data_IF_935578679137
#
_entry.id   IF_935578679137
#
_cell.length_a   1.000
_cell.length_b   1.000
_cell.length_c   1.000
_cell.angle_alpha   90.00
_cell.angle_beta   90.00
_cell.angle_gamma   90.00
#
_symmetry.space_group_name_H-M   'P 1'
#
loop_
_entity.id
_entity.type
_entity.pdbx_description
1 polymer ?
#
# COMPACT_ATOMS: atom_id res chain seq x y z
N UNK A 1 18.48 4.24 13.05
CA UNK A 1 19.69 3.33 12.67
C UNK A 1 20.26 2.84 11.58
N UNK A 2 21.34 3.50 10.81
CA UNK A 2 21.99 3.45 9.78
C UNK A 2 22.41 2.50 8.81
N UNK A 3 22.91 1.42 10.06
CA UNK A 3 23.00 -0.02 10.00
C UNK A 3 22.45 -1.12 9.19
N UNK A 4 21.29 -1.00 10.16
CA UNK A 4 19.91 -0.98 9.74
C UNK A 4 19.43 -1.34 8.07
N UNK A 5 20.11 -0.08 7.86
CA UNK A 5 19.16 0.73 6.22
C UNK A 5 20.23 -0.43 5.24
N UNK A 6 21.71 0.02 5.93
CA UNK A 6 22.47 -0.86 4.49
C UNK A 6 22.50 -1.73 4.48
N UNK A 7 22.04 -2.85 5.50
CA UNK A 7 21.73 -4.45 5.54
C UNK A 7 20.50 -4.95 5.04
N UNK A 8 19.72 -3.76 4.96
CA UNK A 8 18.27 -3.88 3.85
C UNK A 8 18.42 -4.26 2.36
N UNK A 9 19.88 -2.43 2.09
CA UNK A 9 20.10 -2.67 0.85
C UNK A 9 20.50 -3.55 0.40
N UNK A 10 21.39 -4.27 1.10
CA UNK A 10 22.37 -5.53 0.32
C UNK A 10 21.59 -6.41 0.40
N UNK A 11 20.49 -7.05 1.32
CA UNK A 11 19.54 -7.65 1.63
C UNK A 11 18.92 -8.01 0.57
N UNK A 12 18.48 -6.68 -0.24
CA UNK A 12 17.31 -6.56 -1.21
C UNK A 12 18.29 -6.54 -2.58
N UNK A 13 19.52 -6.39 -2.80
CA UNK A 13 20.14 -6.47 -4.11
C UNK A 13 20.36 -8.32 -3.81
N UNK A 14 20.94 -9.06 -3.13
CA UNK A 14 20.65 -10.15 -2.70
C UNK A 14 19.76 -11.01 -3.56
N UNK A 15 18.54 -10.84 -2.86
CA UNK A 15 17.38 -10.85 -3.70
C UNK A 15 17.03 -10.76 -4.71
N UNK A 16 17.29 -9.97 -5.66
CA UNK A 16 17.17 -9.35 -6.59
C UNK A 16 17.95 -10.57 -7.79
N UNK A 17 19.39 -10.48 -7.44
CA UNK A 17 20.34 -11.20 -8.00
C UNK A 17 20.08 -12.30 -8.40
N UNK A 18 19.47 -13.30 -7.15
CA UNK A 18 19.58 -14.83 -6.76
C UNK A 18 18.71 -15.11 -6.30
N UNK A 19 17.23 -15.23 -6.18
CA UNK A 19 16.33 -15.20 -5.14
C UNK A 19 16.15 -16.62 -4.57
N UNK A 20 16.69 -17.62 -5.36
CA UNK A 20 16.25 -19.12 -5.24
C UNK A 20 17.25 -19.32 -3.92
N UNK A 21 18.87 -19.02 -4.55
CA UNK A 21 19.55 -19.27 -3.12
C UNK A 21 19.80 -18.01 -2.01
N UNK A 22 18.79 -16.87 -2.07
CA UNK A 22 18.61 -16.11 -1.30
C UNK A 22 17.75 -16.57 0.36
N UNK A 23 16.48 -17.50 -0.70
CA UNK A 23 15.63 -18.22 0.30
C UNK A 23 16.12 -19.82 0.94
N UNK A 24 17.11 -19.94 0.18
CA UNK A 24 18.19 -21.06 0.49
C UNK A 24 18.89 -21.35 1.93
N UNK A 25 19.52 -20.20 1.63
CA UNK A 25 20.70 -18.85 2.34
C UNK A 25 20.11 -18.74 4.15
N UNK A 26 18.71 -18.01 3.90
CA UNK A 26 18.21 -17.66 4.79
C UNK A 26 16.94 -18.65 5.72
N UNK A 27 17.52 -20.17 5.11
CA UNK A 27 16.47 -21.44 5.44
C UNK A 27 14.94 -20.82 5.54
N UNK A 28 14.80 -19.70 4.58
CA UNK A 28 12.82 -19.37 4.78
C UNK A 28 12.37 -20.58 3.51
N UNK A 29 10.74 -21.14 3.31
CA UNK A 29 10.56 -21.34 1.92
C UNK A 29 9.87 -20.51 1.13
N UNK A 30 9.95 -20.14 0.00
CA UNK A 30 9.76 -19.29 -1.17
C UNK A 30 8.24 -19.08 -0.86
N UNK A 31 8.01 -18.05 -0.96
CA UNK A 31 6.38 -17.33 -0.47
C UNK A 31 5.48 -17.87 -1.66
N UNK A 32 6.00 -18.32 -3.00
CA UNK A 32 5.57 -18.60 -4.02
C UNK A 32 6.48 -18.90 -5.36
N UNK A 33 6.16 -19.31 -6.26
CA UNK A 33 7.31 -19.69 -7.72
C UNK A 33 7.85 -18.21 -8.08
N UNK A 34 8.98 -18.51 -7.89
CA UNK A 34 10.10 -17.55 -8.13
C UNK A 34 10.64 -17.53 -9.80
N UNK A 35 10.36 -18.09 -10.74
CA UNK A 35 10.79 -18.85 -11.66
C UNK A 35 10.36 -17.52 -12.96
N UNK A 36 9.38 -16.92 -12.84
CA UNK A 36 8.92 -15.67 -13.71
C UNK A 36 9.34 -14.43 -13.29
N UNK A 37 10.70 -14.19 -13.38
CA UNK A 37 10.86 -12.66 -13.02
C UNK A 37 10.34 -11.72 -14.01
N UNK A 38 9.99 -10.49 -13.47
CA UNK A 38 9.50 -9.34 -14.58
C UNK A 38 11.02 -8.52 -14.53
N UNK A 39 11.22 -8.19 -16.31
CA UNK A 39 12.48 -7.62 -16.03
C UNK A 39 12.11 -6.22 -16.25
N UNK A 40 13.71 -4.84 -16.34
CA UNK A 40 13.58 -4.11 -15.42
C UNK A 40 12.97 -2.91 -16.47
N UNK A 41 13.10 -3.35 -18.17
CA UNK A 41 12.55 -2.71 -19.11
C UNK A 41 10.71 -2.10 -18.51
N UNK A 42 10.24 -2.95 -18.01
CA UNK A 42 8.54 -2.78 -18.04
C UNK A 42 8.10 -2.02 -16.56
N UNK A 43 9.29 -1.33 -15.94
CA UNK A 43 8.89 0.12 -15.07
C UNK A 43 9.09 1.15 -14.82
N UNK A 44 9.69 1.55 -15.90
CA UNK A 44 10.02 3.03 -16.37
C UNK A 44 8.98 3.93 -16.46
N UNK A 45 7.52 3.59 -16.15
CA UNK A 45 6.63 4.24 -16.33
C UNK A 45 6.31 4.58 -14.60
N UNK A 46 6.46 3.43 -14.00
CA UNK A 46 6.70 3.26 -12.20
C UNK A 46 7.55 4.40 -11.89
N UNK A 47 8.85 4.01 -11.68
CA UNK A 47 9.86 5.01 -11.90
C UNK A 47 9.76 6.42 -12.04
N UNK A 48 9.13 6.73 -12.98
CA UNK A 48 8.50 8.15 -13.45
C UNK A 48 7.75 8.90 -12.68
N UNK A 49 6.40 7.90 -12.15
CA UNK A 49 5.58 8.02 -11.58
C UNK A 49 5.50 8.06 -10.24
N UNK A 50 6.46 7.66 -9.54
CA UNK A 50 6.67 7.48 -8.13
C UNK A 50 7.95 8.86 -8.43
N UNK A 51 8.23 9.01 -8.92
CA UNK A 51 9.61 10.33 -8.72
C UNK A 51 8.48 11.88 -9.21
N UNK A 52 8.05 11.66 -9.71
CA UNK A 52 6.82 12.94 -10.03
C UNK A 52 5.96 12.91 -9.10
N UNK A 53 5.14 11.89 -7.91
CA UNK A 53 4.66 11.81 -6.83
C UNK A 53 4.89 12.33 -5.85
N UNK A 54 6.35 11.49 -5.69
CA UNK A 54 6.75 11.31 -4.11
C UNK A 54 8.31 11.97 -4.13
N UNK A 55 9.08 11.96 -5.36
CA UNK A 55 10.41 12.37 -5.58
C UNK A 55 11.21 11.14 -4.61
N UNK A 56 10.86 10.22 -5.22
CA UNK A 56 11.32 8.92 -4.49
C UNK A 56 11.46 7.80 -5.90
N UNK A 57 12.44 7.02 -6.31
CA UNK A 57 12.59 5.60 -6.95
C UNK A 57 13.05 5.01 -6.47
N UNK A 58 12.88 3.88 -7.09
CA UNK A 58 13.11 2.23 -6.17
C UNK A 58 14.28 2.11 -7.65
N UNK A 59 15.68 1.23 -7.08
CA UNK A 59 16.27 0.86 -8.08
C UNK A 59 16.31 -0.30 -8.46
N UNK A 60 16.00 -1.23 -7.44
CA UNK A 60 15.66 -2.82 -6.99
C UNK A 60 14.63 -3.21 -6.38
N UNK A 61 13.78 -3.87 -7.41
CA UNK A 61 12.62 -4.35 -6.63
C UNK A 61 12.44 -5.83 -7.07
N UNK A 62 12.29 -6.92 -6.17
CA UNK A 62 12.24 -8.05 -6.73
C UNK A 62 10.90 -8.54 -7.02
N UNK A 63 10.34 -8.65 -7.97
CA UNK A 63 8.82 -8.60 -8.89
C UNK A 63 8.73 -9.98 -9.67
N UNK A 64 8.12 -10.39 -9.76
CA UNK A 64 7.60 -12.10 -10.20
C UNK A 64 6.13 -12.27 -10.34
N UNK A 65 5.71 -13.25 -11.64
CA UNK A 65 4.81 -13.37 -12.03
C UNK A 65 4.24 -14.89 -11.46
N UNK A 66 3.44 -15.13 -11.13
CA UNK A 66 2.85 -16.22 -9.84
C UNK A 66 1.42 -16.19 -9.93
N UNK A 67 0.38 -17.42 -10.20
CA UNK A 67 -0.98 -17.06 -9.47
C UNK A 67 -0.94 -18.14 -8.03
N UNK A 68 0.18 -18.63 -7.65
CA UNK A 68 -0.10 -19.23 -5.99
C UNK A 68 -0.21 -18.55 -5.17
N UNK A 69 -1.44 -18.70 -4.47
CA UNK A 69 -1.25 -18.31 -3.45
C UNK A 69 -2.23 -16.93 -3.62
N UNK A 70 -2.45 -16.50 -4.54
CA UNK A 70 -3.41 -15.53 -4.86
C UNK A 70 -4.81 -15.11 -4.84
N UNK A 71 -5.75 -14.98 -3.86
CA UNK A 71 -7.50 -14.78 -4.01
C UNK A 71 -7.61 -14.38 -5.45
N UNK A 72 -8.54 -14.77 -5.69
CA UNK A 72 -9.40 -14.71 -7.36
C UNK A 72 -10.03 -12.95 -7.43
N UNK A 73 -9.74 -11.96 -6.40
CA UNK A 73 -10.08 -10.45 -6.65
C UNK A 73 -8.97 -9.76 -6.44
N UNK A 74 -7.57 -10.50 -6.22
CA UNK A 74 -5.79 -10.27 -5.90
C UNK A 74 -5.70 -9.87 -6.91
N UNK A 75 -5.07 -8.78 -7.43
CA UNK A 75 -4.08 -8.92 -8.75
C UNK A 75 -2.81 -8.87 -8.77
N UNK A 76 -2.21 -8.28 -7.51
CA UNK A 76 -0.61 -8.33 -6.77
C UNK A 76 -0.80 -8.49 -5.88
N UNK A 77 0.12 -9.16 -4.73
CA UNK A 77 0.52 -9.03 -3.06
C UNK A 77 1.80 -8.68 -2.99
N UNK A 78 1.98 -7.55 -2.43
CA UNK A 78 3.67 -7.30 -1.38
C UNK A 78 3.46 -7.93 -0.21
N UNK A 79 4.28 -9.09 -0.66
CA UNK A 79 4.81 -10.19 0.74
C UNK A 79 6.00 -9.79 1.49
N UNK A 80 5.85 -8.89 2.68
CA UNK A 80 6.87 -9.10 3.72
C UNK A 80 7.65 -10.24 4.07
N UNK A 81 9.44 -10.43 3.78
CA UNK A 81 9.80 -11.60 3.90
C UNK A 81 10.43 -11.15 5.43
N UNK A 82 10.22 -11.65 6.41
CA UNK A 82 11.24 -10.89 7.67
C UNK A 82 12.19 -12.20 7.67
N UNK A 83 13.49 -11.52 7.33
CA UNK A 83 14.46 -12.06 7.43
C UNK A 83 14.92 -11.87 9.16
N UNK A 84 14.62 -13.37 9.32
CA UNK A 84 14.59 -13.73 11.00
C UNK A 84 16.21 -13.88 12.31
N UNK A 85 17.36 -13.58 11.16
CA UNK A 85 18.74 -13.54 11.80
C UNK A 85 19.15 -12.33 12.07
N UNK A 86 18.32 -10.89 11.62
CA UNK A 86 18.20 -9.61 11.51
C UNK A 86 17.24 -8.58 11.53
N UNK A 87 16.44 -9.04 12.20
CA UNK A 87 14.85 -8.33 12.20
C UNK A 87 14.84 -7.51 10.57
N UNK A 88 15.00 -7.64 9.89
CA UNK A 88 14.84 -6.79 8.73
C UNK A 88 13.44 -7.42 7.78
N UNK A 89 12.73 -7.18 7.67
CA UNK A 89 11.47 -6.61 6.55
C UNK A 89 11.93 -6.30 5.00
N UNK A 90 11.96 -7.24 3.95
CA UNK A 90 12.26 -7.09 3.11
C UNK A 90 11.16 -7.25 1.81
N UNK A 91 10.14 -6.74 0.65
CA UNK A 91 8.96 -6.97 -0.18
C UNK A 91 9.57 -7.49 -0.73
N UNK A 92 8.80 -8.36 -1.32
CA UNK A 92 8.82 -9.59 -2.66
C UNK A 92 7.60 -8.80 -3.14
N UNK A 93 7.32 -8.77 -4.55
CA UNK A 93 6.07 -8.19 -5.29
C UNK A 93 5.82 -9.77 -6.08
N UNK A 94 4.45 -9.54 -5.95
CA UNK A 94 4.08 -11.33 -6.74
C UNK A 94 2.92 -10.37 -7.73
N UNK A 95 3.01 -10.84 -8.81
CA UNK A 95 1.72 -10.43 -10.14
C UNK A 95 1.40 -11.61 -10.62
N UNK A 96 -0.27 -11.32 -10.83
CA UNK A 96 -1.22 -12.33 -11.60
C UNK A 96 -0.17 -12.49 -12.67
N UNK A 97 -0.28 -13.80 -13.09
CA UNK A 97 0.23 -14.13 -14.97
C UNK A 97 -0.34 -13.64 -15.84
N UNK A 98 -1.95 -13.75 -15.88
CA UNK A 98 -2.39 -12.77 -16.54
C UNK A 98 -2.00 -11.36 -17.01
N UNK A 99 -1.76 -10.83 -16.48
CA UNK A 99 -1.36 -9.63 -16.39
C UNK A 99 0.15 -9.02 -17.06
N UNK A 100 0.82 -10.15 -17.70
CA UNK A 100 1.88 -10.20 -18.55
C UNK A 100 1.77 -10.21 -20.00
N UNK A 101 0.19 -10.26 -20.25
CA UNK A 101 -0.39 -10.67 -21.67
C UNK A 101 -1.94 -8.93 -21.86
N UNK A 102 -2.81 -9.35 -20.82
CA UNK A 102 -3.85 -8.53 -20.75
C UNK A 102 -4.20 -7.21 -19.71
N UNK A 103 -4.55 -6.55 -19.50
CA UNK A 103 -5.23 -5.83 -18.13
C UNK A 103 -5.51 -7.13 -17.35
N UNK A 104 -6.21 -7.11 -15.83
CA UNK A 104 -6.67 -7.61 -14.79
C UNK A 104 -8.06 -7.01 -14.86
N UNK A 105 -9.23 -8.34 -14.90
CA UNK A 105 -10.41 -7.40 -14.91
C UNK A 105 -11.04 -6.58 -15.85
N UNK A 106 -10.00 -5.82 -17.26
CA UNK A 106 -9.54 -5.07 -18.29
C UNK A 106 -9.92 -4.07 -17.69
N UNK A 107 -9.60 -3.39 -16.46
CA UNK A 107 -9.53 -1.88 -15.85
C UNK A 107 -8.38 -1.81 -15.37
N UNK A 108 -7.72 -2.73 -14.91
CA UNK A 108 -6.16 -2.43 -14.28
C UNK A 108 -5.35 -3.29 -15.12
N UNK A 109 -4.15 -2.47 -15.32
CA UNK A 109 -3.14 -2.08 -16.11
C UNK A 109 -1.54 -2.73 -15.38
N UNK A 110 -0.99 -3.42 -15.70
CA UNK A 110 0.13 -4.00 -15.04
C UNK A 110 1.43 -2.66 -14.29
N UNK A 111 1.20 -1.54 -14.82
CA UNK A 111 1.78 -0.40 -14.75
C UNK A 111 1.03 0.05 -13.62
N UNK A 112 0.14 0.34 -13.46
CA UNK A 112 -0.80 1.03 -12.16
C UNK A 112 -0.68 0.17 -11.25
N UNK A 113 -0.96 -1.33 -11.24
CA UNK A 113 -0.59 -2.44 -10.73
C UNK A 113 0.82 -2.37 -9.30
N UNK A 114 1.77 -2.24 -10.37
CA UNK A 114 3.31 -2.22 -10.65
C UNK A 114 3.32 -0.76 -9.45
N UNK A 115 3.00 0.26 -10.11
CA UNK A 115 3.10 1.69 -8.95
C UNK A 115 2.64 1.53 -8.08
N UNK A 116 1.32 1.04 -7.42
CA UNK A 116 0.88 0.38 -6.43
C UNK A 116 1.75 -0.10 -5.29
N UNK A 117 2.22 -1.15 -6.16
CA UNK A 117 2.61 -2.30 -4.54
C UNK A 117 4.04 -1.70 -4.97
N UNK A 118 4.62 -0.92 -5.83
CA UNK A 118 5.77 -0.34 -5.24
C UNK A 118 5.51 0.98 -3.94
N UNK A 119 4.68 1.27 -4.07
CA UNK A 119 4.57 2.22 -2.66
C UNK A 119 4.70 1.24 -1.84
N UNK A 120 3.81 0.22 -1.30
CA UNK A 120 3.98 -0.99 -0.26
C UNK A 120 5.52 -1.14 -0.14
N UNK A 121 6.47 -1.46 -0.97
CA UNK A 121 7.75 -2.09 -0.70
C UNK A 121 8.27 -0.74 -0.30
N UNK A 122 8.19 0.53 -0.46
CA UNK A 122 8.97 1.67 -0.03
C UNK A 122 8.42 2.10 1.11
N UNK A 123 7.30 1.67 1.63
CA UNK A 123 6.96 2.09 2.96
C UNK A 123 6.86 0.83 3.77
N UNK A 124 7.75 -0.26 3.64
CA UNK A 124 7.81 -1.63 4.05
C UNK A 124 8.14 -1.20 5.42
N UNK A 125 9.46 -0.30 5.59
CA UNK A 125 10.09 -0.06 6.65
C UNK A 125 9.02 1.03 7.98
N UNK A 126 7.77 1.51 7.62
CA UNK A 126 6.75 1.71 8.69
C UNK A 126 5.82 0.70 8.87
N UNK A 127 5.52 -0.52 8.87
CA UNK A 127 4.93 -1.03 9.34
C UNK A 127 3.65 -0.33 9.66
N UNK A 128 3.03 0.62 8.78
CA UNK A 128 1.90 1.49 8.98
C UNK A 128 0.88 1.63 7.78
N UNK A 129 -0.20 0.87 8.12
CA UNK A 129 -1.50 0.58 7.03
C UNK A 129 -2.29 1.35 6.65
N UNK A 130 -2.50 2.18 7.80
CA UNK A 130 -3.55 3.53 7.75
C UNK A 130 -3.40 4.52 6.96
N UNK A 131 -1.88 5.39 6.43
CA UNK A 131 -1.82 6.14 5.26
C UNK A 131 -1.45 5.46 4.18
N UNK A 132 -0.61 3.97 4.27
CA UNK A 132 -0.24 3.22 2.64
C UNK A 132 -1.20 3.22 1.79
N UNK A 133 -2.06 3.00 1.94
CA UNK A 133 -3.51 2.54 1.05
C UNK A 133 -3.65 3.82 0.02
N UNK A 134 -3.72 4.89 1.15
CA UNK A 134 -4.20 6.57 0.51
C UNK A 134 -2.87 6.87 -0.88
N UNK A 135 -1.45 6.33 -0.06
CA UNK A 135 -0.27 6.62 -0.94
C UNK A 135 -0.49 6.13 -2.09
N UNK A 136 -0.38 4.38 -1.97
CA UNK A 136 -0.77 3.35 -3.34
C UNK A 136 -2.03 4.03 -4.20
N UNK A 137 -3.19 3.80 -3.61
CA UNK A 137 -4.19 5.05 -4.84
C UNK A 137 -4.03 5.97 -5.26
N UNK A 138 -3.04 6.99 -4.58
CA UNK A 138 -2.69 8.29 -5.37
C UNK A 138 -1.68 7.74 -6.61
N UNK A 139 -0.97 6.44 -6.89
CA UNK A 139 -0.30 6.39 -8.26
C UNK A 139 -1.26 6.07 -9.16
N UNK A 140 -2.73 5.59 -9.15
CA UNK A 140 -4.13 4.99 -10.16
C UNK A 140 -3.94 6.03 -11.36
N UNK A 141 -4.67 5.85 -12.15
CA UNK A 141 -4.72 6.82 -13.33
C UNK A 141 -6.34 7.26 -13.36
N UNK A 142 -7.07 6.69 -12.94
CA UNK A 142 -8.58 6.92 -12.33
C UNK A 142 -8.51 7.79 -10.92
N UNK A 143 -9.14 8.58 -10.91
CA UNK A 143 -10.05 9.55 -10.04
C UNK A 143 -10.80 8.56 -9.20
N UNK A 144 -11.93 7.68 -9.36
CA UNK A 144 -12.52 7.24 -8.72
C UNK A 144 -11.52 6.22 -7.97
N UNK A 145 -10.81 5.33 -8.60
CA UNK A 145 -10.01 4.40 -7.62
C UNK A 145 -9.08 5.40 -6.81
N UNK A 146 -8.64 6.57 -6.93
CA UNK A 146 -7.60 7.55 -6.07
C UNK A 146 -8.61 7.67 -4.32
N UNK A 147 -9.74 7.92 -5.11
CA UNK A 147 -10.29 8.19 -3.93
C UNK A 147 -11.04 7.11 -3.22
N UNK A 148 -11.54 6.22 -3.42
CA UNK A 148 -12.60 5.43 -3.41
C UNK A 148 -11.95 3.71 -3.16
N UNK A 149 -10.55 3.62 -3.55
CA UNK A 149 -10.03 2.45 -3.49
C UNK A 149 -9.39 2.44 -2.06
N UNK A 150 -9.00 3.07 -1.51
CA UNK A 150 -8.28 2.72 0.14
C UNK A 150 -9.43 2.47 1.10
N UNK A 151 -11.07 1.93 0.71
CA UNK A 151 -11.53 1.72 1.43
C UNK A 151 -11.64 0.14 2.03
N UNK A 152 -10.93 -0.73 1.78
CA UNK A 152 -10.64 -1.97 2.23
C UNK A 152 -9.25 -1.54 2.94
N UNK A 153 -8.83 -2.20 3.66
CA UNK A 153 -7.43 -2.46 4.47
C UNK A 153 -6.62 -3.79 4.45
N UNK A 154 -7.86 -4.26 4.57
CA UNK A 154 -7.49 -6.02 4.40
C UNK A 154 -7.93 -6.68 4.06
N UNK A 155 -7.39 -7.98 3.29
CA UNK A 155 -8.17 -8.99 2.87
C UNK A 155 -9.24 -9.64 3.43
N UNK A 156 -9.16 -9.76 4.70
CA UNK A 156 -10.82 -9.95 5.65
C UNK A 156 -11.57 -9.45 5.45
N UNK A 157 -11.84 -8.06 5.07
CA UNK A 157 -12.55 -6.73 5.32
C UNK A 157 -13.46 -7.29 3.66
N UNK A 158 -12.47 -7.39 2.65
CA UNK A 158 -13.09 -7.82 1.13
C UNK A 158 -14.00 -9.51 1.62
N UNK A 159 -13.08 -10.04 2.27
CA UNK A 159 -13.71 -11.43 2.63
C UNK A 159 -15.16 -11.57 3.26
N UNK A 160 -15.25 -10.78 4.47
CA UNK A 160 -16.37 -10.42 5.18
C UNK A 160 -17.46 -9.50 4.28
N UNK A 161 -17.13 -8.74 3.53
CA UNK A 161 -18.21 -7.73 2.66
C UNK A 161 -18.62 -9.10 1.81
N UNK A 162 -17.46 -9.99 0.98
CA UNK A 162 -18.02 -11.32 0.11
C UNK A 162 -19.20 -12.07 0.85
N UNK A 163 -18.55 -12.51 1.61
CA UNK A 163 -19.25 -13.54 2.02
C UNK A 163 -20.81 -12.94 3.17
N UNK A 164 -20.89 -11.85 3.21
CA UNK A 164 -22.60 -10.90 3.82
C UNK A 164 -23.44 -11.08 2.33
N UNK A 165 -22.38 -10.22 1.44
CA UNK A 165 -23.33 -10.31 0.27
C UNK A 165 -23.87 -11.38 -0.24
N UNK A 166 -23.05 -12.74 -0.34
CA UNK A 166 -23.37 -14.43 -0.56
C UNK A 166 -24.65 -14.62 0.23
N UNK A 167 -24.50 -14.29 1.64
CA UNK A 167 -25.54 -14.40 2.71
C UNK A 167 -26.48 -13.45 2.35
N UNK A 168 -26.21 -12.59 1.53
CA UNK A 168 -27.84 -12.08 1.27
C UNK A 168 -28.36 -12.13 -0.36
N UNK A 169 -27.98 -13.07 -1.29
CA UNK A 169 -28.06 -13.48 -2.59
C UNK A 169 -28.59 -14.71 -2.23
N UNK A 170 -27.59 -15.72 -1.66
CA UNK A 170 -28.47 -17.04 -0.73
C UNK A 170 -30.18 -17.27 -0.45
N UNK A 171 -30.27 -15.40 0.56
CA UNK A 171 -31.60 -15.79 1.22
C UNK A 171 -32.37 -15.16 0.48
N UNK A 172 -31.75 -14.30 -0.42
CA UNK A 172 -33.05 -14.01 -1.24
C UNK A 172 -33.38 -15.13 -2.66
N UNK A 173 -32.29 -15.90 -2.96
CA UNK A 173 -32.99 -17.33 -3.68
C UNK A 173 -33.99 -17.85 -3.16
N UNK A 174 -33.31 -18.34 -1.80
CA UNK A 174 -34.72 -19.26 -0.58
C UNK A 174 -35.64 -18.63 -0.53
N UNK A 175 -35.80 -17.63 -0.51
CA UNK A 175 -37.06 -16.68 -0.45
C UNK A 175 -38.01 -16.89 -1.44
N UNK A 176 -37.22 -16.65 -2.74
CA UNK A 176 -38.03 -16.66 -4.27
C UNK A 176 -38.47 -18.45 -4.19
N UNK A 177 -37.74 -19.29 -4.00
CA UNK A 177 -37.62 -21.09 -4.25
C UNK A 177 -39.03 -21.77 -2.78
N UNK A 178 -38.62 -21.44 -2.03
CA UNK A 178 -39.56 -21.43 -0.56
C UNK A 178 -41.15 -20.53 -0.41
N UNK A 179 -40.77 -19.67 -1.05
CA UNK A 179 -41.99 -18.84 -0.65
C UNK A 179 -41.91 -18.09 1.29
N UNK A 180 -40.68 -18.72 1.79
CA UNK A 180 -40.95 -18.86 2.94
C UNK A 180 -40.64 -17.05 3.48
N UNK A 181 -41.50 -16.33 4.69
CA UNK A 181 -41.14 -15.00 4.89
C UNK A 181 -39.90 -14.82 5.40
N UNK A 182 -39.34 -15.72 6.74
CA UNK A 182 -38.55 -15.87 7.33
C UNK A 182 -37.15 -15.51 6.05
N UNK A 183 -36.83 -16.05 5.21
CA UNK A 183 -35.80 -15.79 4.42
C UNK A 183 -35.48 -14.62 3.83
N UNK A 184 -36.74 -13.71 3.48
CA UNK A 184 -37.27 -12.63 3.42
C UNK A 184 -36.56 -11.38 4.59
N UNK A 185 -36.82 -11.79 5.82
CA UNK A 185 -36.12 -11.10 6.73
C UNK A 185 -35.07 -11.20 6.90
N UNK A 186 -33.91 -12.52 6.56
CA UNK A 186 -33.07 -13.09 6.50
C UNK A 186 -32.21 -11.95 5.69
N UNK A 187 -32.46 -11.88 4.29
CA UNK A 187 -32.15 -11.30 3.52
C UNK A 187 -31.99 -9.37 3.78
N UNK A 188 -32.61 -9.11 4.25
CA UNK A 188 -32.91 -8.04 4.82
C UNK A 188 -31.63 -7.29 5.92
N UNK A 189 -31.59 -8.51 7.31
CA UNK A 189 -30.63 -8.23 7.68
C UNK A 189 -29.22 -8.55 7.16
N UNK A 190 -28.95 -9.47 6.32
CA UNK A 190 -27.71 -9.11 6.00
C UNK A 190 -27.36 -7.85 4.66
N UNK A 191 -28.32 -7.73 4.26
CA UNK A 191 -28.36 -6.26 3.34
C UNK A 191 -27.74 -5.01 4.18
N UNK A 192 -28.48 -4.63 5.64
CA UNK A 192 -27.82 -3.90 6.72
C UNK A 192 -26.75 -4.43 6.91
N UNK A 193 -26.28 -5.45 6.91
CA UNK A 193 -24.73 -5.59 7.33
C UNK A 193 -24.15 -5.33 6.69
N UNK A 194 -24.40 -5.41 5.01
CA UNK A 194 -23.32 -5.11 4.40
C UNK A 194 -23.45 -3.50 3.93
N UNK A 195 -24.33 -2.82 4.38
CA UNK A 195 -24.45 -1.34 3.68
C UNK A 195 -23.84 -0.88 4.95
N UNK A 196 -23.78 -1.56 6.61
CA UNK A 196 -23.20 -1.24 7.76
C UNK A 196 -21.84 -0.82 7.23
N UNK A 197 -21.07 -2.48 6.78
CA UNK A 197 -19.48 -2.16 6.37
C UNK A 197 -18.64 -1.28 5.42
N UNK A 198 -19.83 -1.13 4.46
CA UNK A 198 -19.36 -0.05 3.14
C UNK A 198 -19.54 1.35 4.20
N UNK A 199 -20.58 1.70 4.92
CA UNK A 199 -20.61 2.83 5.61
C UNK A 199 -19.49 3.40 6.58
N UNK A 200 -19.40 2.22 7.33
CA UNK A 200 -17.77 1.86 8.02
C UNK A 200 -16.41 2.62 7.43
N UNK A 201 -16.39 1.66 6.22
CA UNK A 201 -15.30 1.90 5.08
C UNK A 201 -15.09 2.99 4.81
N UNK A 202 -16.28 3.92 4.35
CA UNK A 202 -16.44 5.18 3.89
C UNK A 202 -15.94 6.14 5.28
N UNK A 203 -16.49 6.11 6.08
CA UNK A 203 -16.20 6.81 7.50
C UNK A 203 -15.03 7.10 7.59
N UNK A 204 -14.36 5.73 7.69
CA UNK A 204 -13.18 5.64 8.35
C UNK A 204 -11.72 6.11 7.47
N UNK A 205 -12.23 5.86 6.12
CA UNK A 205 -11.52 6.95 4.76
C UNK A 205 -11.39 8.34 4.80
N UNK A 206 -12.70 8.90 5.26
CA UNK A 206 -12.90 10.30 5.34
C UNK A 206 -12.36 10.96 6.21
N UNK A 207 -11.87 10.59 7.65
CA UNK A 207 -11.24 10.28 8.96
C UNK A 207 -9.96 10.50 8.84
N UNK A 208 -9.32 9.66 7.87
CA UNK A 208 -7.74 9.57 8.00
C UNK A 208 -7.56 10.51 6.31
N UNK A 209 -7.90 10.71 5.48
CA UNK A 209 -8.17 11.43 4.68
C UNK A 209 -8.31 13.02 4.92
N UNK A 210 -9.00 12.89 5.68
CA UNK A 210 -8.92 14.71 6.37
C UNK A 210 -7.83 14.78 7.19
N UNK A 211 -6.92 14.00 7.79
CA UNK A 211 -5.92 14.08 8.65
C UNK A 211 -4.35 14.26 7.73
N UNK A 212 -4.66 13.31 6.32
CA UNK A 212 -3.69 13.19 5.12
C UNK A 212 -4.02 14.97 4.90
N UNK A 213 -4.95 15.45 4.55
CA UNK A 213 -5.28 17.29 3.61
C UNK A 213 -4.79 17.84 4.65
N UNK A 214 -4.73 17.92 5.93
CA UNK A 214 -4.64 18.76 6.75
C UNK A 214 -3.08 18.89 7.08
N UNK A 215 -2.33 17.70 6.98
CA UNK A 215 -1.12 17.73 6.94
C UNK A 215 -0.54 18.23 5.63
N UNK A 216 -0.67 17.90 4.49
CA UNK A 216 -0.48 18.48 3.07
C UNK A 216 -0.67 19.82 3.18
N UNK A 217 -1.72 20.73 3.44
CA UNK A 217 -1.88 22.05 3.53
C UNK A 217 -1.02 22.40 4.40
N UNK A 218 -0.53 21.92 5.54
CA UNK A 218 0.61 22.63 6.67
C UNK A 218 2.04 22.41 5.94
N UNK A 219 1.86 21.48 5.57
CA UNK A 219 3.38 21.54 4.61
C UNK A 219 3.45 21.93 3.53
N UNK A 220 2.48 22.73 2.49
CA UNK A 220 2.32 23.21 1.52
C UNK A 220 1.99 24.65 2.16
N UNK A 221 2.16 24.99 3.30
CA UNK A 221 2.56 26.22 3.32
C UNK A 221 3.49 27.02 4.15
N UNK A 222 4.72 25.69 4.45
CA UNK A 222 5.93 25.72 4.92
C UNK A 222 6.78 25.78 3.52
N UNK A 223 6.56 24.86 2.68
CA UNK A 223 7.50 24.82 1.27
C UNK A 223 6.77 25.74 0.03
N UNK A 224 5.87 26.26 0.15
CA UNK A 224 4.90 26.42 -1.20
C UNK A 224 5.55 25.92 -2.45
N UNK A 225 5.34 24.50 -2.19
CA UNK A 225 5.79 23.98 -3.68
C UNK A 225 5.01 22.62 -3.50
N UNK A 226 3.82 21.76 -4.32
CA UNK A 226 3.11 20.96 -4.06
C UNK A 226 3.74 19.61 -4.04
N UNK A 227 4.79 19.50 -5.33
CA UNK A 227 5.78 18.09 -5.07
C UNK A 227 6.48 17.95 -3.71
N UNK A 228 7.25 19.12 -3.17
CA UNK A 228 7.48 19.04 -1.81
C UNK A 228 7.42 18.82 -0.69
N UNK A 229 6.01 19.16 -0.88
CA UNK A 229 4.82 19.06 0.19
C UNK A 229 4.39 17.91 0.51
N UNK A 230 4.35 17.43 -1.09
CA UNK A 230 3.97 15.56 -1.55
C UNK A 230 4.50 14.77 -0.97
N UNK A 231 6.30 14.85 -1.57
CA UNK A 231 7.29 14.04 -0.97
C UNK A 231 7.88 13.69 0.89
N UNK A 232 7.87 15.03 0.95
CA UNK A 232 7.36 15.22 2.53
C UNK A 232 6.51 14.44 3.00
N UNK A 233 5.01 14.57 2.46
CA UNK A 233 4.22 13.74 3.51
C UNK A 233 4.37 12.42 3.21
N UNK A 234 5.02 11.90 2.20
CA UNK A 234 5.16 10.52 1.50
C UNK A 234 6.16 9.91 2.78
N UNK A 235 7.15 10.62 2.90
CA UNK A 235 8.50 10.53 3.70
C UNK A 235 7.94 9.77 5.37
N UNK A 236 6.59 10.69 5.78
CA UNK A 236 6.35 10.63 7.20
C UNK A 236 5.59 9.17 7.94
N UNK A 237 5.76 9.06 9.06
CA UNK A 237 4.58 7.98 9.64
C UNK A 237 3.59 8.04 9.73
N UNK A 238 2.81 7.07 10.05
CA UNK A 238 1.03 7.74 10.14
C UNK A 238 0.87 8.43 11.56
N UNK A 239 1.62 8.37 12.75
CA UNK A 239 1.70 8.65 13.84
C UNK A 239 2.72 10.01 13.60
N UNK A 240 3.35 10.46 12.52
CA UNK A 240 3.88 12.36 12.45
C UNK A 240 2.67 12.81 11.71
N UNK A 241 1.79 12.40 10.38
CA UNK A 241 0.79 12.48 9.88
C UNK A 241 0.12 12.90 10.48
N UNK A 242 -0.65 12.60 11.80
CA UNK A 242 -1.71 12.62 12.42
C UNK A 242 -1.08 13.52 13.96
N UNK A 243 0.48 13.38 14.53
CA UNK A 243 0.77 14.37 14.82
C UNK A 243 0.87 15.87 13.85
N UNK A 244 1.29 16.30 12.98
CA UNK A 244 1.37 17.13 12.16
C UNK A 244 0.00 17.71 11.86
N UNK A 245 -1.22 16.63 11.56
CA UNK A 245 -2.41 17.52 11.41
C UNK A 245 -3.09 18.39 12.71
N UNK A 246 -2.26 17.87 14.20
CA UNK A 246 -3.10 18.62 14.80
C UNK A 246 -2.01 19.90 15.02
N UNK A 247 -0.54 20.21 14.83
CA UNK A 247 0.72 21.37 15.16
C UNK A 247 0.70 22.30 14.00
N UNK A 248 1.14 23.81 14.65
CA UNK A 248 1.01 24.40 14.22
C UNK A 248 2.29 24.53 12.79
N UNK A 249 2.37 25.84 12.19
CA UNK A 249 3.47 25.37 11.33
C UNK A 249 4.89 25.10 11.75
N UNK A 250 5.72 26.43 12.67
CA UNK A 250 6.24 26.52 13.41
C UNK A 250 7.02 24.98 14.11
N UNK A 251 5.72 24.62 14.71
CA UNK A 251 6.17 23.27 15.55
C UNK A 251 6.63 22.21 14.85
N UNK A 252 6.05 22.47 13.46
CA UNK A 252 6.43 21.26 12.34
C UNK A 252 8.13 21.45 11.85
N UNK A 253 8.22 22.26 11.78
CA UNK A 253 10.10 22.94 11.44
C UNK A 253 10.84 22.19 12.69
N UNK A 254 10.40 23.14 13.84
CA UNK A 254 11.07 22.84 14.82
C UNK A 254 10.92 21.00 15.76
N UNK A 255 9.72 20.22 15.41
CA UNK A 255 10.30 19.06 15.13
C UNK A 255 11.15 17.83 14.07
N UNK A 256 10.94 18.79 13.24
CA UNK A 256 11.81 18.00 12.08
C UNK A 256 13.56 18.48 12.46
N UNK A 257 14.09 19.67 12.67
CA UNK A 257 15.27 20.10 13.32
C UNK A 257 15.78 19.22 14.51
N UNK A 258 14.77 18.86 15.20
CA UNK A 258 15.03 18.32 16.67
C UNK A 258 15.12 17.31 16.97
N UNK A 259 14.71 16.48 15.81
CA UNK A 259 14.63 14.99 15.42
C UNK A 259 15.33 14.37 14.32
N UNK A 260 16.46 15.02 13.31
CA UNK A 260 17.06 14.93 12.56
C UNK A 260 18.49 13.92 12.70
N UNK A 261 18.68 14.28 14.04
CA UNK A 261 19.88 13.32 14.73
C UNK A 261 19.33 12.40 15.31
N UNK A 262 18.09 12.04 15.76
CA UNK A 262 17.35 10.72 16.00
C UNK A 262 16.78 9.97 15.17
N UNK A 263 16.92 10.31 13.65
CA UNK A 263 15.92 9.40 12.73
C UNK A 263 17.06 9.48 11.12
N UNK A 264 17.34 8.97 11.26
CA UNK A 264 18.43 8.97 9.29
C UNK A 264 17.54 9.48 8.59
N UNK A 265 15.59 8.78 8.94
CA UNK A 265 15.15 9.53 7.73
C UNK A 265 14.55 10.97 7.34
N UNK A 266 14.15 11.00 8.81
CA UNK A 266 14.01 12.64 9.48
C UNK A 266 15.12 13.64 9.66
N UNK A 267 16.82 13.26 9.26
CA UNK A 267 17.63 13.58 8.88
C UNK A 267 18.11 14.18 7.18
N UNK A 268 17.24 12.89 6.66
CA UNK A 268 17.43 13.26 4.88
C UNK A 268 15.98 13.96 4.77
N UNK A 269 14.71 14.09 5.61
CA UNK A 269 13.97 14.93 5.02
C UNK A 269 14.58 16.50 5.10
N UNK A 270 15.22 16.92 6.59
CA UNK A 270 15.46 18.08 6.72
C UNK A 270 16.49 18.50 6.01
N UNK A 271 17.57 17.45 5.63
CA UNK A 271 18.85 18.00 4.39
C UNK A 271 18.31 18.25 3.24
N UNK A 272 17.08 17.53 2.88
CA UNK A 272 16.63 17.78 1.32
C UNK A 272 15.61 18.41 1.47
N UNK A 273 14.73 18.88 1.70
CA UNK A 273 13.77 19.76 1.63
C UNK A 273 13.94 20.66 3.07
N UNK A 274 14.21 20.82 4.24
CA UNK A 274 13.82 21.87 5.06
C UNK A 274 15.76 22.89 4.98
N UNK A 275 16.41 22.52 4.89
CA UNK A 275 17.57 23.49 4.52
C UNK A 275 17.36 24.26 3.62
N UNK A 276 18.36 25.24 3.74
CA UNK A 276 18.38 26.14 3.16
C UNK A 276 19.22 26.38 2.22
#
# INVERSE_FOLDING_TARGET
NEEIFLKRVDLSKKLVKDPKSFFENEKQNEPFDLDAKILKPRWNWTRAQLLNLFDVTCSDLALFYSDKSLHFFQAAATWIVEVKSKKIKIPVLQFRKTLRYKPYLFIYTLDEILAHEAVHSIRVAFDEPKTEEIFSYMTATNVFRKVLGPISRSEKEVFLFFGLMGGYFISQISWVLSNFNFFSYVSVFFGFLVLSIITFGLLRLFFVRRKVRKTSKKLFKIFRCKKKSRAVLFRLTDKEIFKFAKMKKNEIEDYIFESKEKSLRLRLIYLSYFKK
#
